data_IF_986601687868
#
_entry.id   IF_986601687868
#
_cell.length_a   1.000
_cell.length_b   1.000
_cell.length_c   1.000
_cell.angle_alpha   90.00
_cell.angle_beta   90.00
_cell.angle_gamma   90.00
#
_symmetry.space_group_name_H-M   'P 1'
#
loop_
_entity.id
_entity.type
_entity.pdbx_description
1 polymer ?
#
# COMPACT_ATOMS: atom_id res chain seq x y z
N UNK A 1 2.97 6.59 29.57
CA UNK A 1 2.76 5.94 30.62
C UNK A 1 4.20 5.23 30.93
N UNK A 2 5.14 6.10 31.49
CA UNK A 2 6.47 5.57 31.80
C UNK A 2 6.49 3.93 32.40
N UNK A 3 7.11 3.03 31.87
CA UNK A 3 7.05 1.76 33.03
C UNK A 3 8.51 1.44 32.56
N UNK A 4 9.21 1.56 33.53
CA UNK A 4 10.83 1.78 34.52
C UNK A 4 11.27 0.35 34.38
N UNK A 5 10.24 -1.13 34.21
CA UNK A 5 10.75 -2.04 34.36
C UNK A 5 11.85 -2.46 32.95
N UNK A 6 13.18 -2.91 33.00
CA UNK A 6 14.44 -2.39 31.63
C UNK A 6 14.12 -4.06 30.84
N UNK A 7 13.47 -5.33 31.99
CA UNK A 7 13.49 -6.71 31.56
C UNK A 7 12.35 -6.43 30.50
N UNK A 8 11.10 -6.09 30.65
CA UNK A 8 10.00 -6.20 29.99
C UNK A 8 9.26 -5.50 30.07
N UNK A 9 9.96 -4.07 29.49
CA UNK A 9 9.40 -2.56 28.90
C UNK A 9 8.52 -2.60 27.97
N UNK A 10 7.19 -3.22 27.81
CA UNK A 10 6.01 -3.58 26.96
C UNK A 10 5.73 -1.83 26.53
N UNK A 11 5.83 -0.85 27.22
CA UNK A 11 5.65 0.40 26.74
C UNK A 11 6.19 1.00 25.70
N UNK A 12 7.72 0.62 25.78
CA UNK A 12 8.86 0.98 25.11
C UNK A 12 8.38 0.46 23.34
N UNK A 13 7.92 -1.01 23.45
CA UNK A 13 7.51 -1.79 22.68
C UNK A 13 6.59 -0.85 21.77
N UNK A 14 5.75 -0.86 22.31
CA UNK A 14 4.34 0.05 22.02
C UNK A 14 4.43 1.37 21.46
N UNK A 15 5.70 1.61 21.71
CA UNK A 15 6.02 3.06 20.72
C UNK A 15 6.61 2.59 19.90
N UNK A 16 6.95 2.07 19.75
CA UNK A 16 7.74 1.84 18.71
C UNK A 16 7.02 1.00 17.26
N UNK A 17 5.84 0.51 17.48
CA UNK A 17 4.82 -0.03 16.90
C UNK A 17 3.99 1.10 16.45
N UNK A 18 4.13 1.63 17.53
CA UNK A 18 2.87 3.04 16.59
C UNK A 18 3.94 3.94 16.09
N UNK A 19 5.30 4.42 15.88
CA UNK A 19 6.13 4.74 14.53
C UNK A 19 5.69 3.70 13.73
N UNK A 20 5.71 2.55 13.68
CA UNK A 20 6.01 1.38 12.09
C UNK A 20 4.07 1.75 12.18
N UNK A 21 3.03 1.82 12.68
CA UNK A 21 1.92 1.74 12.25
C UNK A 21 1.39 3.31 11.48
N UNK A 22 2.07 4.22 12.25
CA UNK A 22 2.14 5.88 11.33
C UNK A 22 2.54 5.82 10.40
N UNK A 23 3.98 5.03 10.03
CA UNK A 23 4.64 5.10 8.63
C UNK A 23 3.56 4.00 7.86
N UNK A 24 3.58 3.37 8.02
CA UNK A 24 2.67 2.05 7.27
C UNK A 24 1.14 2.86 6.46
N UNK A 25 0.34 3.45 7.28
CA UNK A 25 -0.54 4.26 7.20
C UNK A 25 -0.26 5.17 6.23
N UNK A 26 0.95 5.89 6.85
CA UNK A 26 1.40 7.05 5.29
C UNK A 26 1.33 6.27 4.23
N UNK A 27 2.23 5.15 3.96
CA UNK A 27 2.24 4.11 2.49
C UNK A 27 1.03 4.63 2.00
N UNK A 28 0.18 3.62 2.79
CA UNK A 28 -1.07 3.50 2.62
C UNK A 28 -2.23 4.84 2.12
N UNK A 29 -2.15 5.41 2.30
CA UNK A 29 -2.65 6.88 2.31
C UNK A 29 -1.62 7.51 0.67
N UNK A 30 -0.48 7.34 0.77
CA UNK A 30 -0.01 7.82 -0.67
C UNK A 30 -0.50 6.92 -1.37
N UNK A 31 -0.37 5.76 -1.83
CA UNK A 31 -0.47 4.51 -2.50
C UNK A 31 -1.95 4.99 -3.53
N UNK A 32 -3.13 5.05 -2.21
CA UNK A 32 -4.47 4.73 -2.59
C UNK A 32 -4.82 6.69 -2.77
N UNK A 33 -4.17 7.44 -2.71
CA UNK A 33 -4.56 8.88 -3.34
C UNK A 33 -3.79 9.28 -5.35
N UNK A 34 -2.71 8.06 -5.04
CA UNK A 34 -2.21 8.13 -6.49
C UNK A 34 -2.63 7.38 -7.62
N UNK A 35 -3.87 6.28 -6.78
CA UNK A 35 -4.01 5.13 -7.86
C UNK A 35 -5.87 5.86 -7.67
N UNK A 36 -5.68 6.53 -9.06
CA UNK A 36 -7.04 7.31 -9.48
C UNK A 36 -8.13 5.96 -10.27
N UNK A 37 -8.54 4.79 -9.87
CA UNK A 37 -9.25 4.30 -10.33
C UNK A 37 -10.36 3.18 -8.93
N UNK A 38 -11.36 2.27 -9.50
CA UNK A 38 -11.53 1.43 -8.14
C UNK A 38 -11.05 -0.17 -8.70
N UNK A 39 -10.42 -1.06 -7.70
CA UNK A 39 -10.50 -2.25 -8.32
C UNK A 39 -10.33 -3.01 -6.40
N UNK A 40 -10.66 -4.16 -6.96
CA UNK A 40 -11.08 -5.21 -5.37
C UNK A 40 -11.57 -3.97 -4.21
N UNK A 41 -10.34 -4.37 -3.14
CA UNK A 41 -10.93 -3.49 -1.75
C UNK A 41 -10.36 -2.23 -1.97
N UNK A 42 -10.23 -1.62 -2.98
CA UNK A 42 -9.67 -0.24 -3.04
C UNK A 42 -10.73 0.61 -4.26
N UNK A 43 -11.76 1.28 -3.70
CA UNK A 43 -13.12 2.21 -4.32
C UNK A 43 -13.07 3.33 -3.58
N UNK A 44 -12.99 4.52 -5.05
CA UNK A 44 -13.28 5.61 -4.90
C UNK A 44 -14.39 5.87 -5.72
N UNK A 45 -15.42 6.64 -4.81
CA UNK A 45 -16.32 7.29 -5.48
C UNK A 45 -16.11 8.24 -6.70
N UNK A 46 -15.08 9.27 -6.57
CA UNK A 46 -14.43 10.10 -7.51
C UNK A 46 -14.02 9.51 -9.17
N UNK A 47 -13.46 7.97 -8.75
CA UNK A 47 -12.92 7.19 -9.97
C UNK A 47 -13.77 5.63 -9.78
N UNK A 48 -15.06 5.38 -9.98
CA UNK A 48 -15.68 4.45 -9.75
C UNK A 48 -15.38 2.88 -10.71
N UNK A 49 -14.72 3.38 -11.59
CA UNK A 49 -14.25 2.18 -12.87
C UNK A 49 -13.00 1.72 -12.48
N UNK A 50 -12.62 0.37 -12.80
CA UNK A 50 -11.53 0.28 -13.26
C UNK A 50 -10.76 0.53 -14.52
N UNK A 51 -9.35 1.17 -14.28
CA UNK A 51 -8.62 1.61 -15.29
C UNK A 51 -7.61 0.97 -15.67
N UNK A 52 -7.77 -0.25 -16.60
CA UNK A 52 -6.72 -1.44 -16.98
C UNK A 52 -5.38 -0.82 -17.67
N UNK A 53 -5.73 0.66 -18.50
CA UNK A 53 -4.74 1.26 -19.48
C UNK A 53 -3.96 1.87 -17.98
N UNK A 54 -4.34 2.90 -17.43
CA UNK A 54 -3.48 3.30 -16.26
C UNK A 54 -2.98 3.30 -15.44
N UNK A 55 -3.58 1.74 -14.71
CA UNK A 55 -3.36 1.51 -13.30
C UNK A 55 -3.16 0.01 -13.19
N UNK A 56 -3.01 -1.04 -14.59
CA UNK A 56 -2.31 -2.30 -14.79
C UNK A 56 -1.05 -2.53 -14.32
N UNK A 57 -0.90 -1.88 -13.10
CA UNK A 57 0.28 -2.03 -12.01
C UNK A 57 0.24 -2.29 -10.77
N UNK A 58 1.51 -2.67 -10.21
CA UNK A 58 1.68 -2.51 -8.96
C UNK A 58 2.12 -1.21 -8.18
N UNK A 59 1.43 -0.77 -7.21
CA UNK A 59 1.91 0.67 -6.59
C UNK A 59 3.00 0.08 -5.15
N UNK A 60 3.70 0.67 -5.45
CA UNK A 60 4.76 0.37 -4.63
C UNK A 60 5.44 1.53 -3.85
N UNK A 61 5.47 1.71 -2.43
CA UNK A 61 6.27 2.63 -1.67
C UNK A 61 7.32 2.50 -1.19
N UNK A 62 8.76 3.17 -1.38
CA UNK A 62 9.20 2.76 -1.17
C UNK A 62 10.13 4.24 0.05
N UNK A 63 10.89 3.85 1.01
CA UNK A 63 11.28 4.79 2.16
C UNK A 63 12.67 4.87 1.29
N UNK A 64 13.35 6.43 1.25
CA UNK A 64 14.44 6.79 0.90
C UNK A 64 14.79 7.99 1.45
N UNK A 65 15.75 7.99 2.36
CA UNK A 65 16.29 9.31 2.46
C UNK A 65 15.36 9.76 3.65
N UNK A 66 14.31 8.87 4.66
CA UNK A 66 13.26 9.72 5.31
C UNK A 66 12.19 10.24 4.14
N UNK A 67 12.10 9.84 3.02
CA UNK A 67 10.83 10.70 2.49
C UNK A 67 10.22 9.01 1.54
N UNK A 68 9.07 9.44 1.54
CA UNK A 68 8.11 7.77 1.21
C UNK A 68 7.83 8.52 -0.36
N UNK A 69 8.59 7.84 -1.26
CA UNK A 69 8.31 7.75 -2.86
C UNK A 69 7.36 6.65 -3.11
N UNK A 70 6.81 7.18 -4.24
CA UNK A 70 5.96 6.25 -5.04
C UNK A 70 6.60 5.70 -6.28
N UNK A 71 6.62 4.56 -6.10
CA UNK A 71 6.89 3.67 -7.93
C UNK A 71 5.69 2.74 -8.44
N UNK A 72 6.10 2.36 -9.44
CA UNK A 72 4.89 1.64 -10.03
C UNK A 72 5.61 0.33 -10.72
N UNK A 73 5.48 -0.82 -10.94
CA UNK A 73 5.71 -1.87 -11.78
C UNK A 73 4.47 -2.75 -12.09
N UNK A 74 5.09 -3.06 -13.29
CA UNK A 74 3.92 -3.55 -14.18
C UNK A 74 3.63 -5.03 -13.57
N UNK A 75 2.28 -5.66 -14.07
CA UNK A 75 1.57 -6.58 -13.64
C UNK A 75 1.89 -7.76 -15.27
N UNK A 76 2.62 -9.29 -14.71
CA UNK A 76 2.89 -9.94 -15.24
C UNK A 76 1.56 -10.39 -16.25
N UNK A 77 0.79 -10.25 -16.87
CA UNK A 77 -0.12 -11.43 -17.65
C UNK A 77 0.40 -12.98 -18.03
N UNK A 78 -0.20 -13.65 -17.18
CA UNK A 78 0.90 -15.64 -17.63
C UNK A 78 -0.70 -15.97 -18.51
N UNK A 79 -1.27 -16.87 -18.04
CA UNK A 79 -2.44 -18.24 -18.58
C UNK A 79 -3.46 -17.38 -18.32
N UNK A 80 -3.88 -16.46 -18.01
CA UNK A 80 -5.47 -15.95 -17.13
C UNK A 80 -5.15 -14.47 -18.04
N UNK A 81 -6.30 -14.13 -18.85
CA UNK A 81 -6.60 -12.85 -19.25
C UNK A 81 -7.38 -11.96 -18.23
N UNK A 82 -6.79 -10.37 -18.27
CA UNK A 82 -7.74 -9.64 -17.14
C UNK A 82 -9.30 -9.97 -16.69
N UNK A 83 -10.37 -10.42 -18.08
CA UNK A 83 -11.56 -11.14 -18.01
C UNK A 83 -11.89 -11.91 -17.36
N UNK A 84 -10.90 -12.66 -17.11
CA UNK A 84 -10.66 -13.91 -16.29
C UNK A 84 -10.70 -15.29 -17.54
N UNK A 85 -10.73 -15.32 -18.46
CA UNK A 85 -10.61 -15.91 -19.57
C UNK A 85 -9.46 -17.01 -20.24
N UNK A 86 -9.34 -17.62 -19.98
CA UNK A 86 -7.72 -18.45 -20.81
C UNK A 86 -7.13 -17.34 -22.29
N UNK A 87 -6.26 -17.68 -21.64
CA UNK A 87 -5.76 -16.68 -22.87
C UNK A 87 -5.42 -17.89 -24.20
N UNK A 88 -5.95 -17.72 -25.33
CA UNK A 88 -5.99 -18.82 -26.19
C UNK A 88 -4.82 -18.71 -27.38
#
# INVERSE_FOLDING_TARGET
>A
IPNPNEVMNTAFTDYVELGNLILLSRCACLAARNRLESRGAHTREDYPKRDDKNFLKHSIVNLENDELKLSYKDVVVTEFSLDGRRVQ
#
